data_IF_994182026886
#
_entry.id   IF_994182026886
#
_cell.length_a   1.000
_cell.length_b   1.000
_cell.length_c   1.000
_cell.angle_alpha   90.00
_cell.angle_beta   90.00
_cell.angle_gamma   90.00
#
_symmetry.space_group_name_H-M   'P 1'
#
loop_
_entity.id
_entity.type
_entity.pdbx_description
1 polymer ?
#
# COMPACT_ATOMS: atom_id res chain seq x y z
N UNK A 1 3.66 4.32 -25.47
CA UNK A 1 2.31 4.14 -25.25
C UNK A 1 2.52 4.26 -23.12
N UNK A 2 1.43 4.44 -22.77
CA UNK A 2 0.70 4.32 -21.32
C UNK A 2 -0.02 3.96 -20.63
N UNK A 3 0.09 3.59 -19.57
CA UNK A 3 -0.82 3.20 -19.02
C UNK A 3 -1.41 4.03 -17.54
N UNK A 4 -2.82 4.62 -18.16
CA UNK A 4 -3.55 5.39 -17.13
C UNK A 4 -4.03 4.36 -16.09
N UNK A 5 -4.49 4.40 -14.26
CA UNK A 5 -4.57 3.86 -13.59
C UNK A 5 -5.43 4.18 -12.56
N UNK A 6 -6.72 4.67 -12.35
CA UNK A 6 -7.32 5.73 -11.54
C UNK A 6 -7.97 5.05 -10.66
N UNK A 7 -7.89 4.83 -9.25
CA UNK A 7 -8.54 4.32 -7.79
C UNK A 7 -8.93 4.85 -7.49
N UNK A 8 -10.60 4.60 -7.00
CA UNK A 8 -11.43 5.04 -6.45
C UNK A 8 -11.53 4.43 -4.87
N UNK A 9 -12.31 5.05 -3.60
CA UNK A 9 -11.84 4.48 -2.41
C UNK A 9 -13.28 4.83 -1.77
N UNK A 10 -13.82 4.40 -0.51
CA UNK A 10 -14.45 4.68 0.32
C UNK A 10 -15.21 5.52 0.02
N UNK A 11 -16.53 5.52 -0.96
CA UNK A 11 -17.27 6.14 -1.28
C UNK A 11 -17.05 7.43 -2.49
N UNK A 12 -16.22 7.41 -2.93
CA UNK A 12 -15.55 8.43 -4.46
C UNK A 12 -16.63 7.11 -5.43
N UNK A 13 -16.60 8.34 -6.25
CA UNK A 13 -17.71 7.74 -7.34
C UNK A 13 -16.17 6.94 -8.57
N UNK A 14 -16.49 5.73 -8.74
CA UNK A 14 -15.47 5.33 -9.56
C UNK A 14 -15.68 5.95 -10.87
N UNK A 15 -14.58 5.82 -11.72
CA UNK A 15 -14.50 6.39 -13.33
C UNK A 15 -15.18 5.32 -14.01
N UNK A 16 -16.07 5.67 -14.98
CA UNK A 16 -16.68 5.06 -15.76
C UNK A 16 -16.47 5.04 -17.07
N UNK A 17 -15.91 6.11 -17.84
CA UNK A 17 -15.12 6.53 -19.17
C UNK A 17 -13.85 7.23 -18.82
N UNK A 18 -12.85 7.52 -20.34
CA UNK A 18 -11.94 7.59 -20.06
C UNK A 18 -12.01 9.82 -19.97
N UNK A 19 -12.90 10.04 -19.80
CA UNK A 19 -13.26 11.41 -19.43
C UNK A 19 -13.55 11.47 -18.14
N UNK A 20 -14.01 10.76 -17.21
CA UNK A 20 -14.12 10.92 -15.91
C UNK A 20 -12.57 10.52 -15.38
N UNK A 21 -12.06 9.37 -15.87
CA UNK A 21 -10.67 9.80 -15.44
C UNK A 21 -9.82 10.44 -15.63
N UNK A 22 -9.64 11.11 -17.10
CA UNK A 22 -9.19 12.09 -16.94
C UNK A 22 -9.47 13.23 -16.31
N UNK A 23 -10.57 13.87 -15.67
CA UNK A 23 -11.02 14.38 -14.69
C UNK A 23 -10.31 13.81 -12.90
N UNK A 24 -10.71 12.96 -12.98
CA UNK A 24 -9.69 12.53 -11.45
C UNK A 24 -8.81 12.91 -11.81
N UNK A 25 -7.56 12.42 -12.50
CA UNK A 25 -6.70 13.05 -12.94
C UNK A 25 -6.12 14.64 -12.45
N UNK A 26 -6.86 15.20 -13.24
CA UNK A 26 -6.66 16.44 -13.12
C UNK A 26 -6.74 17.26 -11.89
N UNK A 27 -7.51 16.40 -10.59
CA UNK A 27 -7.59 16.73 -9.52
C UNK A 27 -6.03 16.30 -8.45
N UNK A 28 -5.94 15.36 -9.05
CA UNK A 28 -4.69 14.99 -8.37
C UNK A 28 -3.08 14.67 -9.03
N UNK A 29 -3.20 14.42 -10.18
CA UNK A 29 -1.65 14.50 -11.05
C UNK A 29 -1.20 16.04 -11.12
N UNK A 30 0.16 16.00 -11.01
CA UNK A 30 1.09 17.09 -11.37
C UNK A 30 0.66 17.66 -13.16
N UNK A 31 0.91 19.22 -13.30
CA UNK A 31 -0.44 19.61 -14.36
C UNK A 31 1.00 19.19 -15.43
N UNK A 32 2.46 18.72 -15.93
CA UNK A 32 2.65 17.91 -16.67
C UNK A 32 1.91 16.45 -17.43
N UNK A 33 1.65 15.72 -16.04
CA UNK A 33 1.05 14.76 -16.36
C UNK A 33 -0.69 14.95 -16.99
N UNK A 34 -1.10 16.30 -16.37
CA UNK A 34 -2.50 16.24 -17.10
C UNK A 34 -2.58 16.98 -18.51
N UNK A 35 -1.44 17.70 -18.83
CA UNK A 35 -0.96 18.21 -19.93
C UNK A 35 -0.83 17.38 -21.25
N UNK A 36 0.01 15.70 -20.70
CA UNK A 36 0.39 15.24 -21.90
C UNK A 36 -0.94 14.05 -21.99
N UNK A 37 -1.75 13.98 -20.99
CA UNK A 37 -3.21 13.05 -20.98
C UNK A 37 -3.90 13.74 -22.38
N UNK A 38 -4.38 14.89 -21.85
CA UNK A 38 -5.34 15.99 -22.33
C UNK A 38 -4.96 15.79 -24.48
N UNK A 39 -3.92 15.25 -24.60
CA UNK A 39 -3.32 15.14 -26.03
C UNK A 39 -3.18 13.49 -26.10
N UNK A 40 -3.41 12.55 -25.12
CA UNK A 40 -3.55 11.58 -25.57
C UNK A 40 -5.10 10.77 -26.11
N UNK A 41 -4.67 10.19 -27.04
CA UNK A 41 -6.05 9.16 -27.20
C UNK A 41 -6.20 8.07 -26.94
N UNK A 42 -7.30 7.54 -26.32
CA UNK A 42 -7.42 6.28 -25.58
C UNK A 42 -7.13 4.89 -26.53
N UNK A 43 -6.56 3.86 -26.63
CA UNK A 43 -6.22 2.90 -27.54
C UNK A 43 -7.44 1.80 -26.84
N UNK A 44 -8.26 2.11 -26.61
CA UNK A 44 -9.46 0.98 -25.84
C UNK A 44 -10.23 1.72 -25.14
N UNK A 45 -11.16 0.61 -24.63
CA UNK A 45 -12.00 1.33 -23.80
C UNK A 45 -11.38 0.80 -22.35
N UNK A 46 -12.33 1.44 -20.93
CA UNK A 46 -10.92 1.62 -20.04
C UNK A 46 -12.04 0.20 -19.61
N UNK A 47 -10.69 -0.58 -18.32
CA UNK A 47 -11.16 -1.75 -17.72
C UNK A 47 -11.33 -1.72 -16.63
N UNK A 48 -12.94 -2.18 -16.25
CA UNK A 48 -13.06 -1.82 -14.45
C UNK A 48 -12.79 -3.22 -13.54
N UNK A 49 -12.31 -2.83 -12.47
CA UNK A 49 -11.75 -3.71 -11.41
C UNK A 49 -12.44 -3.50 -10.22
N UNK A 50 -13.11 -4.47 -9.54
CA UNK A 50 -13.52 -4.16 -8.64
C UNK A 50 -13.05 -4.90 -7.06
N UNK A 51 -12.27 -3.89 -6.09
CA UNK A 51 -11.68 -5.27 -4.95
C UNK A 51 -12.02 -4.80 -3.82
N UNK A 52 -13.10 -5.76 -2.92
CA UNK A 52 -14.06 -5.27 -2.13
C UNK A 52 -13.58 -5.30 -0.93
N UNK A 53 -12.25 -6.01 -0.73
CA UNK A 53 -11.53 -6.12 0.25
C UNK A 53 -10.22 -6.84 0.35
N UNK A 54 -9.25 -6.38 1.37
CA UNK A 54 -7.86 -6.64 1.69
C UNK A 54 -8.46 -8.38 2.22
N UNK A 55 -7.61 -9.66 1.91
CA UNK A 55 -8.02 -10.92 2.34
C UNK A 55 -6.95 -11.63 2.51
N UNK A 56 -7.24 -12.03 4.05
CA UNK A 56 -5.80 -12.75 4.35
C UNK A 56 -6.48 -14.32 5.10
N UNK A 57 -5.82 -15.24 4.01
CA UNK A 57 -6.38 -16.72 4.31
C UNK A 57 -5.17 -16.99 5.25
N UNK A 58 -5.60 -17.23 6.69
CA UNK A 58 -4.57 -17.45 7.63
C UNK A 58 -4.10 -19.38 7.69
N UNK A 59 -3.48 -19.73 6.49
CA UNK A 59 -3.27 -21.00 6.76
C UNK A 59 -1.89 -21.08 7.49
N UNK A 60 -1.38 -20.64 8.38
CA UNK A 60 -0.36 -20.63 8.93
C UNK A 60 -0.90 -21.37 10.58
N UNK A 61 -2.29 -21.08 10.77
CA UNK A 61 -3.31 -20.68 11.68
C UNK A 61 -4.04 -22.25 11.51
N UNK A 62 -3.91 -23.11 10.86
CA UNK A 62 -4.60 -24.49 10.10
C UNK A 62 -3.23 -25.81 10.66
N UNK A 63 -4.33 -26.53 11.92
CA UNK A 63 -3.91 -27.34 12.55
C UNK A 63 -3.30 -28.85 11.65
N UNK A 64 -4.23 -29.09 10.43
CA UNK A 64 -3.89 -30.26 9.80
C UNK A 64 -3.66 -29.69 7.70
N UNK A 65 -3.13 -29.76 7.36
CA UNK A 65 -3.37 -29.33 5.83
C UNK A 65 -3.04 -30.04 5.14
N UNK A 66 -3.76 -30.27 3.55
CA UNK A 66 -3.23 -31.51 2.64
C UNK A 66 -1.97 -31.27 2.72
N UNK A 67 -1.44 -32.86 2.16
CA UNK A 67 0.30 -32.79 2.23
C UNK A 67 0.35 -33.15 0.39
N UNK A 68 1.77 -32.65 0.20
CA UNK A 68 2.27 -32.32 -1.53
C UNK A 68 1.22 -31.15 -2.00
N UNK A 69 0.64 -30.16 -1.43
CA UNK A 69 -0.20 -29.33 -1.60
C UNK A 69 0.37 -27.38 -1.06
N UNK A 70 0.55 -27.07 -1.59
CA UNK A 70 1.50 -25.69 -1.33
C UNK A 70 0.56 -24.33 -1.77
N UNK A 71 0.26 -23.28 -1.18
CA UNK A 71 -0.89 -22.04 -1.97
C UNK A 71 0.06 -20.89 -1.65
N UNK A 72 0.68 -20.27 -2.67
CA UNK A 72 1.10 -19.17 -2.60
C UNK A 72 0.83 -17.89 -3.19
N UNK A 73 1.18 -16.11 -3.34
CA UNK A 73 0.72 -15.21 -3.57
C UNK A 73 -1.10 -14.66 -3.14
N UNK A 74 -1.46 -14.69 -4.25
CA UNK A 74 -2.71 -13.71 -4.15
C UNK A 74 -3.60 -14.82 -3.09
N UNK A 75 -3.09 -16.18 -3.79
CA UNK A 75 -4.54 -16.99 -2.69
C UNK A 75 -3.80 -17.08 -1.63
N UNK A 76 -2.98 -16.59 -1.06
CA UNK A 76 -2.83 -16.79 0.29
C UNK A 76 -2.80 -15.44 0.94
N UNK A 77 -2.70 -14.22 0.51
CA UNK A 77 -3.32 -12.87 1.01
C UNK A 77 -3.31 -12.37 -0.45
N UNK A 78 -4.35 -11.70 -0.90
CA UNK A 78 -4.46 -11.00 -1.97
C UNK A 78 -5.25 -9.19 -0.86
N UNK A 79 -4.35 -8.17 -1.57
CA UNK A 79 -4.23 -7.10 -1.40
C UNK A 79 -5.18 -5.84 -2.30
N UNK A 80 -5.66 -4.90 -1.74
CA UNK A 80 -6.09 -3.74 -2.92
C UNK A 80 -5.15 -3.00 -3.72
N UNK A 81 -4.73 -3.14 -5.16
CA UNK A 81 -3.89 -3.09 -6.00
C UNK A 81 -3.32 -1.58 -5.63
N UNK A 82 -4.23 -0.52 -5.27
CA UNK A 82 -3.67 0.79 -4.38
C UNK A 82 -2.27 0.49 -3.82
N UNK A 83 -2.11 -0.37 -2.71
CA UNK A 83 -0.83 -0.39 -1.99
C UNK A 83 0.67 -0.63 -2.66
N UNK A 84 0.43 -1.50 -4.09
CA UNK A 84 1.06 -2.16 -4.47
C UNK A 84 2.32 -3.03 -4.14
N UNK A 85 1.68 -3.62 -3.16
CA UNK A 85 2.43 -4.39 -2.00
C UNK A 85 2.59 -6.19 -2.75
N UNK A 86 1.15 -6.20 -3.54
CA UNK A 86 0.75 -7.60 -3.62
C UNK A 86 1.90 -8.19 -4.43
N UNK A 87 2.71 -7.87 -5.63
CA UNK A 87 3.58 -8.42 -6.22
C UNK A 87 4.87 -8.61 -5.50
N UNK A 88 5.48 -8.00 -4.78
CA UNK A 88 6.33 -7.76 -4.22
C UNK A 88 6.32 -9.04 -2.55
N UNK A 89 5.44 -9.28 -2.13
CA UNK A 89 4.91 -10.11 -0.93
C UNK A 89 4.62 -11.31 -1.73
N UNK A 90 3.91 -11.25 -3.83
CA UNK A 90 4.37 -12.65 -3.78
C UNK A 90 5.74 -13.15 -4.33
N UNK A 91 6.72 -12.41 -4.74
CA UNK A 91 8.18 -12.09 -4.74
C UNK A 91 8.77 -12.97 -3.68
N UNK A 92 8.44 -11.97 -2.63
CA UNK A 92 8.96 -12.86 -1.52
C UNK A 92 9.17 -14.05 -0.87
N UNK A 93 7.35 -14.29 -0.91
CA UNK A 93 6.83 -15.69 -0.45
C UNK A 93 7.16 -17.02 -1.22
N UNK A 94 7.68 -16.68 -2.67
CA UNK A 94 7.94 -17.16 -3.67
C UNK A 94 9.63 -17.66 -3.05
N UNK A 95 10.24 -16.44 -2.97
CA UNK A 95 11.72 -16.62 -1.73
C UNK A 95 11.72 -17.64 -1.04
N UNK A 96 10.56 -17.35 0.43
CA UNK A 96 10.28 -18.04 1.25
C UNK A 96 10.06 -19.75 0.63
N UNK A 97 9.48 -19.59 0.11
CA UNK A 97 9.29 -21.41 -0.66
C UNK A 97 10.61 -22.11 -1.10
N UNK A 98 11.08 -21.23 -1.86
CA UNK A 98 12.38 -21.95 -2.20
C UNK A 98 13.78 -21.91 -1.06
N UNK A 99 13.52 -21.74 -0.33
CA UNK A 99 14.53 -21.63 1.00
C UNK A 99 13.29 -23.25 1.76
N UNK A 100 12.35 -23.16 1.72
CA UNK A 100 11.90 -24.36 2.95
C UNK A 100 11.61 -25.51 1.72
N UNK A 101 12.06 -25.28 0.36
CA UNK A 101 12.34 -26.93 -0.46
C UNK A 101 13.28 -27.04 -0.41
N UNK A 102 14.56 -25.82 -0.44
CA UNK A 102 16.29 -26.14 0.03
C UNK A 102 16.13 -27.34 1.44
N UNK A 103 15.43 -26.97 2.63
CA UNK A 103 15.40 -27.39 3.52
C UNK A 103 15.04 -28.83 3.34
N UNK A 104 14.40 -29.70 2.38
CA UNK A 104 13.90 -30.65 2.63
C UNK A 104 12.20 -30.12 2.02
N UNK A 105 11.58 -31.72 2.04
CA UNK A 105 10.07 -31.44 2.02
C UNK A 105 9.03 -31.97 3.56
N UNK A 106 9.75 -32.43 4.18
CA UNK A 106 9.56 -32.89 4.67
C UNK A 106 8.37 -31.36 6.25
N UNK A 107 7.19 -31.71 6.48
CA UNK A 107 6.54 -30.29 6.83
C UNK A 107 6.58 -29.22 6.17
N UNK A 108 6.79 -28.99 4.89
CA UNK A 108 7.02 -28.03 3.79
C UNK A 108 6.07 -26.86 4.12
N UNK A 109 4.52 -27.49 4.37
CA UNK A 109 3.53 -26.73 3.91
C UNK A 109 3.54 -25.47 5.33
N UNK A 110 3.40 -26.09 6.18
CA UNK A 110 3.84 -25.95 7.48
C UNK A 110 4.72 -24.65 7.41
N UNK A 111 5.97 -25.21 7.48
CA UNK A 111 7.74 -24.23 7.22
C UNK A 111 7.17 -22.60 6.47
N UNK A 112 6.44 -23.88 5.37
CA UNK A 112 6.34 -22.28 4.35
C UNK A 112 5.40 -21.15 4.83
N UNK A 113 3.85 -21.46 5.17
CA UNK A 113 2.88 -20.59 5.55
C UNK A 113 3.50 -19.97 6.77
N UNK A 114 4.38 -20.49 8.20
CA UNK A 114 4.78 -19.87 8.81
C UNK A 114 6.08 -18.75 8.07
N UNK A 115 6.53 -18.75 7.72
CA UNK A 115 7.81 -18.13 6.67
C UNK A 115 6.99 -17.03 6.23
N UNK A 116 5.88 -17.15 5.26
CA UNK A 116 5.14 -16.37 4.46
C UNK A 116 4.71 -15.26 5.61
N UNK A 117 3.64 -15.67 6.82
CA UNK A 117 2.98 -15.28 7.67
C UNK A 117 3.59 -13.96 8.01
N UNK A 118 5.11 -14.20 8.21
CA UNK A 118 5.75 -13.00 8.47
C UNK A 118 5.99 -11.78 7.85
N UNK A 119 5.89 -12.37 6.20
CA UNK A 119 6.39 -11.17 5.55
C UNK A 119 4.79 -10.51 5.22
N UNK A 120 4.16 -11.29 4.87
CA UNK A 120 2.42 -10.87 4.51
C UNK A 120 2.01 -9.78 5.95
N UNK A 121 2.18 -10.56 6.94
CA UNK A 121 1.85 -9.56 8.28
C UNK A 121 2.65 -8.29 8.44
N UNK A 122 3.89 -8.07 7.74
CA UNK A 122 4.08 -6.21 7.60
C UNK A 122 3.17 -5.43 6.34
N UNK A 123 3.12 -6.19 5.69
CA UNK A 123 1.75 -5.68 4.33
C UNK A 123 0.50 -5.63 4.69
N UNK A 124 -0.21 -6.73 5.63
CA UNK A 124 -1.17 -6.25 5.91
C UNK A 124 -1.27 -5.12 7.30
N UNK A 125 -0.58 -4.79 8.30
CA UNK A 125 -0.40 -3.91 9.32
C UNK A 125 -0.26 -2.86 7.97
N UNK A 126 0.31 -2.60 6.95
CA UNK A 126 0.82 -0.94 6.03
C UNK A 126 -1.18 -1.07 5.82
N UNK A 127 -1.30 -1.90 4.53
CA UNK A 127 -2.81 -1.90 4.35
C UNK A 127 -4.20 -1.76 5.33
N UNK A 128 -4.39 -2.72 6.25
CA UNK A 128 -5.39 -1.91 7.48
C UNK A 128 -4.86 -0.99 8.35
N UNK A 129 -3.84 -0.28 7.96
CA UNK A 129 -3.37 0.77 8.74
C UNK A 129 -3.74 2.37 8.22
N UNK A 130 -3.57 2.05 6.50
CA UNK A 130 -4.02 2.92 5.65
C UNK A 130 -5.51 2.62 5.43
N UNK A 131 -6.25 1.76 5.02
CA UNK A 131 -8.17 1.30 5.19
C UNK A 131 -8.53 2.18 6.42
N UNK A 132 -8.24 1.60 7.78
CA UNK A 132 -8.64 2.43 8.80
C UNK A 132 -8.23 3.67 9.20
N UNK A 133 -7.25 4.31 8.63
CA UNK A 133 -7.66 6.01 8.38
C UNK A 133 -8.90 6.69 7.67
N UNK A 134 -9.09 6.02 6.84
CA UNK A 134 -10.31 6.68 6.04
C UNK A 134 -11.61 6.46 7.54
N UNK A 135 -12.15 7.78 7.16
CA UNK A 135 -13.23 7.91 8.11
C UNK A 135 -14.37 6.70 7.83
N UNK A 136 -14.70 6.42 6.86
CA UNK A 136 -15.87 5.49 5.96
C UNK A 136 -15.46 4.33 6.33
N UNK A 137 -14.25 3.93 6.43
CA UNK A 137 -14.02 2.28 7.09
C UNK A 137 -14.14 2.03 8.60
N UNK A 138 -15.39 0.87 8.75
CA UNK A 138 -15.54 0.86 10.26
C UNK A 138 -14.53 0.00 10.23
N UNK A 139 -13.95 0.13 11.43
CA UNK A 139 -13.22 -0.61 12.29
C UNK A 139 -12.53 -0.12 13.90
N UNK A 140 -12.30 -0.77 14.79
CA UNK A 140 -11.16 -0.22 16.09
C UNK A 140 -10.13 0.32 15.58
N UNK A 141 -9.45 1.88 15.77
CA UNK A 141 -8.75 2.45 15.83
C UNK A 141 -7.63 2.39 17.05
N UNK A 142 -6.62 1.47 17.39
CA UNK A 142 -6.10 1.43 18.47
C UNK A 142 -4.97 2.87 18.43
N UNK A 143 -4.93 2.83 19.84
CA UNK A 143 -3.94 4.68 19.92
C UNK A 143 -2.98 4.62 19.35
N UNK A 144 -2.03 2.92 18.85
CA UNK A 144 -0.70 2.98 18.61
C UNK A 144 -0.73 3.01 17.08
N UNK A 145 -2.15 2.64 16.30
CA UNK A 145 -2.13 3.31 14.82
C UNK A 145 -2.45 4.21 14.57
N UNK A 146 -3.13 5.14 15.59
CA UNK A 146 -3.23 6.70 15.11
C UNK A 146 -1.94 6.99 15.20
N UNK A 147 -0.96 7.02 16.12
CA UNK A 147 0.36 7.14 16.83
C UNK A 147 0.93 7.10 14.97
N UNK A 148 1.11 5.65 14.86
CA UNK A 148 1.61 5.31 13.48
C UNK A 148 0.90 6.32 11.92
N UNK A 149 -0.15 6.56 11.75
CA UNK A 149 -0.70 7.18 10.63
C UNK A 149 -0.20 8.67 11.07
N UNK A 150 -0.32 9.22 12.12
CA UNK A 150 0.22 10.32 12.34
C UNK A 150 1.40 10.67 11.88
N UNK A 151 2.64 10.03 12.39
CA UNK A 151 3.99 9.89 11.73
C UNK A 151 4.14 9.20 10.88
N UNK A 152 3.19 8.58 9.79
CA UNK A 152 3.43 8.46 8.47
C UNK A 152 2.86 9.86 7.78
N UNK A 153 2.11 10.30 7.96
CA UNK A 153 1.99 12.07 7.60
C UNK A 153 2.87 12.76 7.68
N UNK A 154 3.70 13.20 8.68
CA UNK A 154 4.97 13.66 8.45
C UNK A 154 5.95 13.23 7.97
N UNK A 155 6.08 12.11 7.29
CA UNK A 155 7.15 11.05 6.38
C UNK A 155 6.61 11.44 5.47
N UNK A 156 5.50 11.34 4.90
CA UNK A 156 4.99 11.74 3.92
C UNK A 156 4.85 13.27 3.31
N UNK A 157 4.71 14.27 4.27
CA UNK A 157 5.05 15.61 3.87
C UNK A 157 6.58 15.92 3.51
N UNK A 158 7.71 15.32 4.42
CA UNK A 158 8.73 15.24 4.09
C UNK A 158 9.32 14.82 2.98
N UNK A 159 8.59 13.51 2.33
CA UNK A 159 9.27 13.04 1.16
C UNK A 159 9.42 14.37 0.19
N UNK A 160 8.17 15.23 -0.42
CA UNK A 160 7.82 16.38 -0.88
C UNK A 160 9.18 17.13 -1.14
N UNK A 161 9.86 17.08 0.08
CA UNK A 161 11.07 18.35 0.42
C UNK A 161 12.25 17.75 0.65
N UNK A 162 12.37 16.38 1.01
CA UNK A 162 13.79 15.76 1.34
C UNK A 162 13.67 14.61 0.52
N UNK A 163 14.58 14.57 -1.01
CA UNK A 163 15.14 13.04 -1.21
C UNK A 163 15.60 11.92 -0.34
N UNK A 164 16.30 12.43 0.61
CA UNK A 164 17.01 10.90 1.55
C UNK A 164 15.89 10.48 2.19
N UNK A 165 14.89 11.02 2.69
CA UNK A 165 13.30 10.76 3.53
C UNK A 165 12.73 10.06 2.05
N UNK A 166 12.60 10.65 0.81
CA UNK A 166 11.81 10.11 0.01
C UNK A 166 12.68 8.44 -0.71
N UNK A 167 13.76 8.67 -0.36
CA UNK A 167 14.71 7.40 -0.99
C UNK A 167 14.47 6.21 0.33
N UNK A 168 14.26 6.60 1.23
CA UNK A 168 14.36 5.87 2.52
C UNK A 168 12.78 5.28 2.23
N UNK A 169 11.48 6.30 2.21
CA UNK A 169 10.00 5.81 1.88
C UNK A 169 10.33 4.36 1.19
N UNK A 170 10.49 4.79 -0.41
CA UNK A 170 10.48 4.46 -1.41
C UNK A 170 10.90 2.89 -0.88
N UNK A 171 11.92 2.38 -0.45
CA UNK A 171 12.57 1.24 -0.29
C UNK A 171 11.55 0.36 1.32
N UNK A 172 11.06 1.47 1.66
CA UNK A 172 9.92 0.75 2.96
C UNK A 172 8.79 0.45 2.23
N UNK A 173 8.18 1.15 1.58
CA UNK A 173 7.24 0.92 0.71
C UNK A 173 7.22 -0.18 0.00
N UNK A 174 8.47 -0.28 -0.78
CA UNK A 174 8.97 -1.55 -1.67
C UNK A 174 9.56 -2.87 -0.82
N UNK A 175 9.36 -2.71 0.57
CA UNK A 175 9.61 -3.78 1.17
C UNK A 175 11.00 -4.51 1.48
N UNK A 176 12.08 -3.40 0.64
CA UNK A 176 13.50 -3.58 0.64
C UNK A 176 14.16 -3.22 2.07
N UNK A 177 13.74 -2.25 2.50
CA UNK A 177 13.71 -2.29 4.33
C UNK A 177 12.37 -2.16 5.05
N UNK A 178 12.88 -2.50 6.65
CA UNK A 178 12.00 -2.73 7.08
C UNK A 178 11.30 -1.17 7.89
N UNK A 179 10.32 -0.81 8.40
CA UNK A 179 9.81 0.03 8.42
C UNK A 179 10.56 0.87 10.07
N UNK A 180 11.06 0.22 10.75
CA UNK A 180 11.95 0.56 11.26
C UNK A 180 13.10 1.57 10.73
N UNK A 181 13.19 1.71 9.78
CA UNK A 181 14.29 2.28 9.13
C UNK A 181 13.84 3.60 9.17
N UNK A 182 12.91 3.76 9.00
CA UNK A 182 12.17 5.23 9.05
C UNK A 182 12.37 5.86 10.39
N UNK A 183 12.40 5.11 11.60
CA UNK A 183 12.34 5.78 13.00
C UNK A 183 13.91 5.54 13.34
N UNK A 184 14.78 5.65 12.39
CA UNK A 184 16.44 6.16 12.50
C UNK A 184 16.81 7.53 12.86
N UNK A 185 17.58 7.90 13.83
CA UNK A 185 17.61 9.09 14.18
C UNK A 185 18.04 10.17 12.99
N UNK A 186 19.17 9.52 11.88
CA UNK A 186 19.63 10.50 10.75
C UNK A 186 18.42 11.32 10.02
N UNK A 187 16.74 9.88 9.81
CA UNK A 187 15.64 10.29 9.11
C UNK A 187 14.91 11.52 9.96
N UNK A 188 14.70 11.05 11.29
CA UNK A 188 13.77 10.94 12.19
C UNK A 188 14.19 13.04 12.02
N UNK A 189 15.18 13.24 12.64
CA UNK A 189 15.50 14.67 12.00
C UNK A 189 15.43 15.62 10.88
N UNK A 190 15.88 14.33 9.51
CA UNK A 190 15.32 15.19 8.28
C UNK A 190 13.55 15.33 8.25
N UNK A 191 12.95 14.65 8.26
CA UNK A 191 11.43 14.35 9.16
C UNK A 191 10.94 16.24 9.74
N UNK A 192 11.67 15.55 11.04
CA UNK A 192 11.24 17.37 11.62
C UNK A 192 11.24 18.21 11.02
N UNK A 193 12.68 18.46 10.42
CA UNK A 193 13.49 19.77 9.84
C UNK A 193 12.33 19.86 8.80
N UNK A 194 12.04 18.90 7.85
CA UNK A 194 10.92 19.25 6.92
C UNK A 194 9.77 19.77 7.45
N UNK A 195 9.65 19.41 8.17
CA UNK A 195 7.76 19.60 9.06
C UNK A 195 7.87 21.21 9.76
N UNK A 196 9.00 21.41 10.16
CA UNK A 196 9.27 22.56 10.64
C UNK A 196 9.10 23.86 9.94
N UNK A 197 9.96 23.73 8.69
CA UNK A 197 10.00 24.31 7.48
C UNK A 197 8.91 24.67 6.86
N UNK A 198 7.44 24.36 7.21
CA UNK A 198 6.31 24.55 6.95
C UNK A 198 5.46 24.85 7.80
N UNK A 199 5.06 26.14 7.79
CA UNK A 199 4.42 26.70 8.67
C UNK A 199 3.06 26.37 8.13
N UNK A 200 2.44 25.47 9.27
CA UNK A 200 0.95 25.20 9.29
C UNK A 200 0.60 23.57 8.59
N UNK A 201 1.90 23.24 8.72
CA UNK A 201 1.78 21.69 8.37
C UNK A 201 1.30 20.79 9.63
N UNK A 202 1.43 21.46 10.93
CA UNK A 202 0.69 20.45 11.84
C UNK A 202 -0.60 21.05 11.86
N UNK A 203 -1.42 22.14 11.19
CA UNK A 203 -2.62 22.25 11.51
C UNK A 203 -3.82 21.81 10.55
N UNK A 204 -3.63 20.99 9.52
CA UNK A 204 -4.17 20.40 8.43
C UNK A 204 -4.51 19.32 9.24
N UNK A 205 -6.07 19.34 9.55
CA UNK A 205 -7.42 18.83 9.64
C UNK A 205 -7.42 18.30 8.23
N UNK A 206 -7.59 16.50 7.98
CA UNK A 206 -8.08 16.33 6.63
C UNK A 206 -9.63 16.93 6.25
N UNK A 207 -8.79 17.56 5.21
CA UNK A 207 -10.18 18.36 4.67
C UNK A 207 -11.22 17.23 4.02
N UNK A 208 -11.89 17.48 4.44
CA UNK A 208 -13.14 16.84 4.27
C UNK A 208 -13.74 16.69 2.99
N UNK A 209 -14.13 15.42 2.45
CA UNK A 209 -14.07 15.33 1.26
C UNK A 209 -15.51 15.83 0.31
N UNK A 210 -15.06 16.68 -0.29
CA UNK A 210 -16.38 17.14 -0.83
C UNK A 210 -17.63 16.32 -0.81
N UNK A 211 -19.06 16.61 0.10
CA UNK A 211 -19.89 16.53 -0.09
C UNK A 211 -20.58 16.64 -1.77
N UNK A 212 -20.68 15.83 -2.53
CA UNK A 212 -21.50 15.86 -3.63
C UNK A 212 -23.21 15.86 -3.07
N UNK A 213 -24.34 16.94 -3.00
CA UNK A 213 -25.26 16.74 -3.06
C UNK A 213 -25.82 16.98 -4.65
#
# INVERSE_FOLDING_TARGET
>A
TWLLTVGAMAGDEPARDFADMLRIAERRAPEHICAALRTAEPIGEPAHYRVPSNRWRRYEKMVRFPSGLVITGDAVCSFNPIYGQGMTVAALDAMALQRCLRSGDRDLARRYFQASAKTVRVAWRNAASADLSLPEIAGERPLGMRINNKFADLVLAAVETDAVVGGQFVRVLGMIDSPARLMRPAILTRVLRANLARPGALAREPEPAPVFS
#
